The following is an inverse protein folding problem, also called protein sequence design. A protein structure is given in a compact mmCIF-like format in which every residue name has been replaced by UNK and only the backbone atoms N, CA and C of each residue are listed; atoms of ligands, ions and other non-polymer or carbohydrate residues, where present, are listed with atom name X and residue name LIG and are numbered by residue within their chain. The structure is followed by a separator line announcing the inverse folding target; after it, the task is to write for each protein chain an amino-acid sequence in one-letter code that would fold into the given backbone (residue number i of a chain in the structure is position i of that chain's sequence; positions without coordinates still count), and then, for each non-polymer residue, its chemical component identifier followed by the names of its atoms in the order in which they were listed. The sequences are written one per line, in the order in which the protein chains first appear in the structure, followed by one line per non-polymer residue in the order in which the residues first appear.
data_IF_238505479264
#
_entry.id   IF_238505479264
#
_cell.length_a   1.000
_cell.length_b   1.000
_cell.length_c   1.000
_cell.angle_alpha   90.00
_cell.angle_beta   90.00
_cell.angle_gamma   90.00
#
_symmetry.space_group_name_H-M   'P 1'
#
loop_
_entity.id
_entity.type
_entity.pdbx_description
1 polymer ?
#
# COMPACT_ATOMS: atom_id res chain seq x y z
N UNK A 1 -25.52 -1.36 -13.99
CA UNK A 1 -24.60 -1.48 -14.51
C UNK A 1 -23.18 -1.77 -14.01
N UNK A 2 -22.50 -2.08 -12.78
CA UNK A 2 -22.30 -1.42 -12.11
C UNK A 2 -21.35 -2.03 -11.10
N UNK A 3 -21.15 -3.62 -11.08
CA UNK A 3 -20.25 -4.37 -10.67
C UNK A 3 -19.16 -5.47 -11.27
N UNK A 4 -19.68 -6.04 -12.31
CA UNK A 4 -19.04 -6.59 -12.92
C UNK A 4 -18.39 -6.51 -14.15
N UNK A 5 -18.70 -5.10 -14.92
CA UNK A 5 -17.99 -4.13 -15.41
C UNK A 5 -16.96 -3.78 -15.09
N UNK A 6 -16.92 -3.57 -13.72
CA UNK A 6 -15.65 -3.02 -12.58
C UNK A 6 -14.50 -4.14 -12.85
N UNK A 7 -15.44 -4.95 -12.48
CA UNK A 7 -14.43 -6.31 -12.24
C UNK A 7 -14.02 -7.28 -13.35
N UNK A 8 -14.45 -6.92 -14.65
CA UNK A 8 -13.87 -7.23 -15.84
C UNK A 8 -12.55 -6.35 -16.36
N UNK A 9 -13.36 -4.93 -16.37
CA UNK A 9 -11.91 -4.19 -16.21
C UNK A 9 -11.08 -3.87 -15.48
N UNK A 10 -11.22 -4.12 -14.02
CA UNK A 10 -9.67 -4.54 -13.43
C UNK A 10 -9.26 -5.87 -13.38
N UNK A 11 -9.85 -7.01 -14.30
CA UNK A 11 -8.92 -8.10 -14.86
C UNK A 11 -8.03 -7.84 -15.99
N UNK A 12 -8.88 -6.74 -16.51
CA UNK A 12 -8.14 -6.75 -18.11
C UNK A 12 -6.57 -6.05 -17.98
N UNK A 13 -7.49 -4.99 -16.78
CA UNK A 13 -5.78 -4.23 -16.72
C UNK A 13 -4.96 -4.75 -15.96
N UNK A 14 -4.92 -5.72 -15.06
CA UNK A 14 -4.12 -6.86 -14.47
C UNK A 14 -3.75 -7.64 -15.25
N UNK A 15 -4.37 -7.77 -16.51
CA UNK A 15 -3.54 -8.69 -17.50
C UNK A 15 -2.74 -8.30 -18.29
N UNK A 16 -3.02 -6.53 -18.68
CA UNK A 16 -1.81 -5.86 -19.41
C UNK A 16 -1.00 -5.83 -18.44
N UNK A 17 -0.94 -5.56 -17.14
CA UNK A 17 0.36 -5.29 -16.25
C UNK A 17 0.91 -6.59 -16.34
N UNK A 18 0.41 -7.31 -16.33
CA UNK A 18 1.47 -8.99 -16.80
C UNK A 18 1.85 -9.09 -18.19
N UNK A 19 1.21 -8.67 -19.01
CA UNK A 19 2.20 -8.74 -20.44
C UNK A 19 3.13 -7.36 -20.59
N UNK A 20 3.01 -6.53 -19.62
CA UNK A 20 3.60 -5.46 -19.06
C UNK A 20 3.39 -4.55 -20.05
N UNK A 21 2.34 -4.26 -20.79
CA UNK A 21 1.86 -2.98 -21.24
C UNK A 21 0.88 -2.20 -20.32
N UNK A 22 1.55 -1.31 -19.42
CA UNK A 22 1.29 -0.76 -18.32
C UNK A 22 0.56 0.73 -18.97
N UNK A 23 0.69 1.65 -19.78
CA UNK A 23 0.13 2.54 -20.03
C UNK A 23 -1.21 1.80 -20.50
N UNK A 24 -1.81 0.45 -20.60
CA UNK A 24 -3.14 -0.09 -21.24
C UNK A 24 -3.63 -0.16 -20.08
N UNK A 25 -2.65 -1.17 -19.21
CA UNK A 25 -3.12 -1.01 -17.70
C UNK A 25 -3.70 0.24 -16.82
N UNK A 26 -3.00 1.13 -16.98
CA UNK A 26 -3.27 2.64 -16.56
C UNK A 26 -4.82 3.03 -16.86
N UNK A 27 -4.83 2.77 -18.53
CA UNK A 27 -6.11 3.43 -18.79
C UNK A 27 -7.11 2.46 -18.60
N UNK A 28 -7.05 1.55 -18.97
CA UNK A 28 -8.24 0.41 -18.40
C UNK A 28 -8.68 1.09 -16.88
N UNK A 29 -7.90 0.99 -16.16
CA UNK A 29 -7.80 1.30 -14.48
C UNK A 29 -8.41 2.68 -14.18
N UNK A 30 -7.50 3.53 -14.85
CA UNK A 30 -9.05 4.72 -14.84
C UNK A 30 -10.33 4.82 -15.49
N UNK A 31 -10.90 3.93 -16.79
CA UNK A 31 -12.22 3.35 -16.77
C UNK A 31 -12.77 2.56 -15.98
N UNK A 32 -12.46 1.70 -14.86
CA UNK A 32 -12.54 0.95 -14.24
C UNK A 32 -13.29 2.41 -12.61
N UNK A 33 -11.94 2.88 -12.59
CA UNK A 33 -12.59 4.46 -11.25
C UNK A 33 -13.51 5.56 -11.70
N UNK A 34 -13.60 5.59 -13.39
CA UNK A 34 -14.77 6.40 -13.96
C UNK A 34 -16.36 5.17 -13.69
N UNK A 35 -16.45 4.17 -13.28
CA UNK A 35 -17.38 3.49 -13.33
C UNK A 35 -17.44 3.54 -11.87
N UNK A 36 -16.46 2.94 -10.86
CA UNK A 36 -16.34 2.69 -9.20
C UNK A 36 -15.13 4.19 -9.09
N UNK A 37 -15.48 4.90 -8.60
CA UNK A 37 -13.81 6.23 -7.94
C UNK A 37 -13.69 5.65 -6.80
N UNK A 38 -14.11 4.68 -6.11
CA UNK A 38 -13.77 3.79 -4.52
C UNK A 38 -13.28 2.95 -4.85
N UNK A 39 -12.86 2.17 -5.99
CA UNK A 39 -12.51 0.80 -5.69
C UNK A 39 -11.12 0.87 -5.73
N UNK A 40 -10.75 -0.11 -4.40
CA UNK A 40 -9.09 0.06 -4.09
C UNK A 40 -8.35 -1.04 -4.95
N UNK A 41 -9.43 -2.24 -5.52
CA UNK A 41 -8.44 -2.84 -6.49
C UNK A 41 -7.81 -2.26 -7.73
N UNK A 42 -8.82 -0.93 -8.69
CA UNK A 42 -8.39 -0.81 -9.52
C UNK A 42 -7.28 0.41 -8.80
N UNK A 43 -7.55 1.03 -8.15
CA UNK A 43 -6.55 1.56 -7.59
C UNK A 43 -5.28 1.35 -7.11
N UNK A 44 -5.32 0.06 -6.72
CA UNK A 44 -4.16 -0.75 -7.02
C UNK A 44 -3.13 -1.09 -8.18
N UNK A 45 -4.21 -1.52 -9.12
CA UNK A 45 -3.36 -2.19 -10.57
C UNK A 45 -3.00 -0.47 -11.03
N UNK A 46 -3.91 0.39 -11.01
CA UNK A 46 -3.29 1.48 -11.55
C UNK A 46 -1.99 1.83 -10.80
N UNK A 47 -1.56 1.94 -9.68
CA UNK A 47 -0.58 2.22 -8.66
C UNK A 47 0.71 1.48 -9.66
N UNK A 48 0.18 0.14 -9.47
CA UNK A 48 1.33 -1.01 -10.10
C UNK A 48 1.80 -0.83 -11.80
N UNK A 49 1.04 -0.08 -12.31
CA UNK A 49 0.82 0.38 -13.48
C UNK A 49 2.30 1.79 -14.08
N UNK A 50 1.61 2.57 -13.16
CA UNK A 50 2.43 3.99 -12.99
C UNK A 50 4.04 3.57 -12.35
N UNK A 51 4.22 2.56 -11.25
CA UNK A 51 5.64 2.30 -10.55
C UNK A 51 5.86 1.89 -11.97
N UNK A 52 5.59 0.84 -12.69
CA UNK A 52 6.51 0.42 -13.82
C UNK A 52 7.18 1.42 -15.03
N UNK A 53 5.79 2.44 -14.67
CA UNK A 53 6.55 3.38 -15.81
C UNK A 53 7.12 4.38 -15.50
N UNK A 54 7.65 4.00 -14.10
CA UNK A 54 8.76 5.41 -13.23
C UNK A 54 8.12 6.63 -13.29
N UNK A 55 6.71 6.33 -12.90
CA UNK A 55 5.65 7.45 -12.28
C UNK A 55 5.50 7.45 -10.75
N UNK A 56 6.78 7.45 -10.20
CA UNK A 56 6.79 7.31 -8.86
C UNK A 56 5.65 7.96 -8.15
N UNK A 57 5.18 8.85 -7.96
CA UNK A 57 4.52 10.28 -7.82
C UNK A 57 3.19 10.49 -7.76
N UNK A 58 2.88 9.36 -9.31
CA UNK A 58 1.60 8.74 -9.11
C UNK A 58 1.25 7.71 -8.63
N UNK A 59 2.14 6.79 -8.92
CA UNK A 59 2.17 5.12 -8.34
C UNK A 59 1.91 5.31 -6.56
N UNK A 60 2.37 6.62 -5.89
CA UNK A 60 1.73 6.77 -4.75
C UNK A 60 0.60 7.20 -3.90
N UNK A 61 0.47 8.08 -4.90
CA UNK A 61 -0.86 8.48 -4.90
C UNK A 61 -2.49 7.66 -4.72
N UNK A 62 -2.12 6.74 -6.27
CA UNK A 62 -2.75 5.62 -6.52
C UNK A 62 -2.62 4.95 -5.18
N UNK A 63 -1.70 4.21 -4.68
CA UNK A 63 -1.83 3.62 -3.65
C UNK A 63 -2.31 3.84 -2.49
N UNK A 64 -1.79 5.40 -2.26
CA UNK A 64 -2.54 5.65 -1.34
C UNK A 64 -3.63 6.35 -0.85
N UNK A 65 -4.44 6.56 -2.26
CA UNK A 65 -6.10 5.72 -2.45
C UNK A 65 -6.30 4.94 -2.05
N UNK A 66 -5.81 4.19 -2.56
CA UNK A 66 -6.37 2.47 -2.58
C UNK A 66 -6.58 2.00 -0.94
N UNK A 67 -5.83 2.21 -0.01
CA UNK A 67 -5.90 2.52 1.31
C UNK A 67 -6.75 3.08 1.69
N UNK A 68 -7.17 4.10 1.34
CA UNK A 68 -7.77 5.08 1.88
C UNK A 68 -9.89 4.70 1.71
N UNK A 69 -9.70 4.08 0.55
CA UNK A 69 -10.62 3.39 0.23
C UNK A 69 -11.51 2.28 0.80
N UNK A 70 -10.33 1.46 1.09
CA UNK A 70 -10.46 0.26 2.14
C UNK A 70 -9.71 0.36 2.96
N UNK A 71 -9.79 1.05 4.33
CA UNK A 71 -9.26 0.81 5.35
C UNK A 71 -8.47 -0.16 6.30
N UNK A 72 -9.42 -1.53 5.58
CA UNK A 72 -9.42 -2.55 6.65
C UNK A 72 -8.84 -3.92 5.61
N UNK A 73 -8.42 -3.49 4.29
CA UNK A 73 -7.71 -4.14 3.51
C UNK A 73 -6.39 -4.58 3.34
N UNK A 74 -5.79 -5.86 4.29
CA UNK A 74 -4.67 -6.19 3.84
C UNK A 74 -3.82 -5.99 3.26
N UNK A 75 -4.28 -6.66 1.42
CA UNK A 75 -3.97 -6.22 0.21
C UNK A 75 -3.38 -4.74 -0.04
N UNK A 76 -4.16 -4.03 0.41
CA UNK A 76 -3.78 -2.34 0.04
C UNK A 76 -2.78 -1.83 0.48
N UNK A 77 -2.80 -2.26 2.11
CA UNK A 77 -1.30 -1.90 2.62
C UNK A 77 -0.38 -2.57 2.29
N UNK A 78 -0.49 -3.96 2.02
CA UNK A 78 0.52 -5.07 1.08
C UNK A 78 1.29 -4.22 0.10
N UNK A 79 -0.01 -4.07 -0.65
CA UNK A 79 0.86 -3.11 -2.49
C UNK A 79 1.42 -2.03 -1.96
N UNK A 80 1.11 -1.05 -0.93
CA UNK A 80 1.44 0.56 -0.74
C UNK A 80 2.65 0.07 -0.21
N UNK A 81 3.03 -1.03 0.80
CA UNK A 81 4.32 -1.45 1.30
C UNK A 81 5.32 -2.27 0.61
N UNK A 82 4.87 -2.75 -0.62
CA UNK A 82 5.53 -2.84 -2.05
C UNK A 82 6.06 -1.98 -2.42
N UNK A 83 5.52 -0.94 -2.80
CA UNK A 83 5.80 0.07 -3.53
C UNK A 83 6.73 1.03 -2.73
N UNK A 84 5.99 1.28 -0.88
CA UNK A 84 7.57 1.80 -0.59
C UNK A 84 8.46 1.11 -0.76
N UNK A 85 9.10 -0.04 -0.45
CA UNK A 85 10.17 -0.98 -0.12
C UNK A 85 10.82 -0.69 -1.50
N UNK A 86 9.94 -0.58 -2.92
CA UNK A 86 10.73 -0.63 -4.30
C UNK A 86 11.56 0.78 -4.22
N UNK A 87 10.75 1.42 -3.35
CA UNK A 87 10.91 3.18 -3.46
C UNK A 87 12.53 3.42 -2.14
N UNK A 88 12.70 2.06 -1.49
CA UNK A 88 13.76 1.93 -0.53
C UNK A 88 13.40 2.44 0.65
N UNK A 89 12.29 3.08 0.94
CA UNK A 89 11.20 3.68 1.99
C UNK A 89 11.25 2.71 2.96
N UNK A 90 12.28 2.11 3.99
CA UNK A 90 12.24 0.86 4.29
C UNK A 90 10.82 1.02 5.97
N UNK A 91 10.95 2.26 5.91
CA UNK A 91 10.45 2.73 7.34
C UNK A 91 8.89 3.01 6.77
N UNK A 92 8.70 3.21 6.18
CA UNK A 92 7.08 3.53 5.41
C UNK A 92 6.79 1.96 5.22
N UNK A 93 7.59 0.82 4.47
CA UNK A 93 7.48 -0.18 4.09
C UNK A 93 6.70 -0.87 5.24
N UNK A 94 7.49 -1.43 6.35
CA UNK A 94 7.50 -1.60 7.72
C UNK A 94 6.22 -1.11 8.63
N UNK A 95 6.24 0.10 8.43
CA UNK A 95 4.80 0.50 8.74
C UNK A 95 3.33 -0.17 7.90
N UNK A 96 3.33 -0.15 6.68
CA UNK A 96 2.04 -0.54 5.96
C UNK A 96 2.00 -2.13 6.48
N UNK A 97 3.44 -3.25 6.12
CA UNK A 97 3.51 -4.33 6.73
C UNK A 97 2.52 -4.57 8.14
N UNK A 98 2.71 -4.00 8.65
CA UNK A 98 2.17 -3.73 10.24
C UNK A 98 0.93 -3.46 10.45
N UNK A 99 0.14 -2.68 9.07
CA UNK A 99 -0.92 -2.09 9.40
C UNK A 99 -1.73 -3.30 7.98
N UNK A 100 -0.46 -4.06 7.38
CA UNK A 100 -1.54 -5.09 6.73
C UNK A 100 -1.75 -6.22 7.79
N UNK A 101 -0.96 -6.44 8.56
CA UNK A 101 -1.10 -7.80 9.75
C UNK A 101 -1.72 -7.13 10.60
N UNK A 102 -2.14 -5.94 10.61
CA UNK A 102 -3.41 -5.47 11.98
C UNK A 102 -4.43 -5.99 10.81
N UNK A 103 -5.10 -5.89 9.75
CA UNK A 103 -6.35 -5.80 8.79
C UNK A 103 -6.42 -7.90 8.91
N UNK A 104 -5.28 -8.33 8.64
CA UNK A 104 -5.44 -9.62 8.85
C UNK A 104 -4.23 -10.51 8.71
N UNK A 105 -4.09 -10.74 9.97
CA UNK A 105 -2.87 -11.81 11.25
C UNK A 105 -2.51 -12.81 10.13
N UNK A 106 -2.54 -13.25 9.29
CA UNK A 106 -2.45 -14.31 8.88
C UNK A 106 -1.53 -13.97 6.95
N UNK A 107 -1.37 -12.85 6.68
CA UNK A 107 -1.44 -12.04 5.77
C UNK A 107 -0.13 -12.53 4.86
N UNK A 108 0.18 -13.48 4.07
CA UNK A 108 1.45 -14.29 3.99
C UNK A 108 2.49 -13.29 3.61
N UNK A 109 2.18 -12.12 2.54
CA UNK A 109 3.00 -11.64 1.95
C UNK A 109 3.69 -10.29 2.48
N UNK A 110 2.85 -9.85 3.57
CA UNK A 110 3.09 -8.90 4.42
C UNK A 110 4.17 -9.11 5.70
N UNK A 111 3.85 -10.60 6.32
CA UNK A 111 4.90 -11.20 7.34
C UNK A 111 5.86 -11.81 6.85
N UNK A 112 6.11 -11.78 4.90
CA UNK A 112 7.63 -12.53 4.74
C UNK A 112 8.25 -11.30 4.35
N UNK A 113 7.81 -9.90 3.86
CA UNK A 113 8.23 -8.77 3.69
C UNK A 113 8.98 -8.01 4.80
N UNK A 114 8.25 -7.99 5.91
CA UNK A 114 8.59 -7.66 7.19
C UNK A 114 9.91 -8.23 8.03
N UNK A 115 9.62 -9.49 7.55
CA UNK A 115 10.74 -10.64 8.39
C UNK A 115 11.96 -9.86 7.30
N UNK A 116 11.66 -10.14 6.28
CA UNK A 116 13.15 -9.27 5.65
C UNK A 116 13.49 -8.43 5.56
N UNK A 117 12.58 -6.85 6.05
CA UNK A 117 13.03 -5.76 6.00
C UNK A 117 13.63 -5.58 7.62
N UNK A 118 13.46 -6.34 8.23
CA UNK A 118 13.64 -6.74 9.68
C UNK A 118 15.45 -7.46 9.93
N UNK A 119 15.46 -8.04 8.95
CA UNK A 119 16.49 -8.49 8.92
C UNK A 119 18.21 -7.64 8.29
N UNK A 120 17.30 -6.89 7.52
CA UNK A 120 18.17 -6.06 6.64
C UNK A 120 18.40 -4.21 7.22
N UNK A 121 17.21 -4.28 8.11
CA UNK A 121 17.50 -3.34 8.97
C UNK A 121 17.92 -3.87 10.13
N UNK A 122 19.30 -3.21 11.11
CA UNK A 122 19.49 -3.57 12.38
C UNK A 122 18.57 -2.64 13.50
N UNK A 123 16.74 -2.64 13.42
CA UNK A 123 16.16 -2.08 14.28
C UNK A 123 14.97 -3.53 14.20
N UNK A 124 15.20 -3.68 15.78
CA UNK A 124 14.86 -4.96 16.44
C UNK A 124 13.29 -4.03 16.55
N UNK A 125 12.24 -4.86 16.08
CA UNK A 125 10.67 -4.43 16.00
C UNK A 125 10.26 -4.73 17.06
N UNK A 126 9.76 -4.52 17.89
CA UNK A 126 9.23 -4.76 18.94
C UNK A 126 7.68 -5.60 18.71
N UNK A 127 7.40 -7.01 19.18
CA UNK A 127 6.37 -8.15 18.55
C UNK A 127 5.46 -7.29 18.64
N UNK A 128 4.33 -7.32 17.22
CA UNK A 128 2.89 -7.16 17.51
C UNK A 128 2.52 -7.63 18.53
N UNK A 129 2.09 -7.34 19.46
CA UNK A 129 1.81 -8.53 20.81
C UNK A 129 0.28 -9.18 20.35
N UNK A 130 0.31 -10.42 19.97
CA UNK A 130 -0.64 -10.97 20.00
C UNK A 130 -1.60 -10.94 20.95
N UNK A 131 -2.04 -10.18 21.16
CA UNK A 131 -3.50 -9.65 21.97
C UNK A 131 -4.54 -9.95 21.24
N UNK A 132 -5.37 -11.08 21.38
CA UNK A 132 -6.66 -11.11 20.99
C UNK A 132 -7.79 -9.95 21.79
N UNK A 133 -7.40 -8.58 21.73
CA UNK A 133 -8.71 -8.00 22.50
C UNK A 133 -7.92 -6.70 22.83
N UNK A 134 -7.86 -5.63 22.20
CA UNK A 134 -8.48 -4.55 22.50
C UNK A 134 -8.25 -3.16 21.13
N UNK A 135 -9.20 -2.39 21.04
CA UNK A 135 -9.93 -1.52 20.52
C UNK A 135 -9.30 -0.49 20.28
N UNK A 136 -8.97 0.02 19.03
CA UNK A 136 -9.13 1.55 18.84
C UNK A 136 -7.75 2.45 18.39
N UNK A 137 -7.27 2.37 17.37
CA UNK A 137 -7.20 3.82 16.98
C UNK A 137 -5.64 4.46 17.03
N UNK A 138 -4.68 4.22 16.11
CA UNK A 138 -3.60 5.36 16.21
C UNK A 138 -3.40 5.70 14.28
N UNK A 139 -4.38 5.99 13.75
CA UNK A 139 -3.98 7.69 13.49
C UNK A 139 -2.56 7.52 12.81
N UNK A 140 -2.18 7.82 11.55
CA UNK A 140 -1.37 8.17 11.05
C UNK A 140 -1.19 9.91 11.75
N UNK A 141 0.46 10.41 12.21
CA UNK A 141 0.52 11.37 12.38
C UNK A 141 2.03 11.67 11.97
N UNK A 142 2.74 12.00 10.27
CA UNK A 142 3.63 12.29 10.47
C UNK A 142 3.24 13.39 11.07
N UNK A 143 5.20 13.60 12.07
CA UNK A 143 5.12 15.55 12.08
C UNK A 143 7.01 15.66 11.37
N UNK A 144 7.14 15.53 10.80
CA UNK A 144 8.36 16.47 9.71
C UNK A 144 7.81 18.28 10.69
N UNK A 145 8.96 18.61 10.90
CA UNK A 145 9.08 20.06 11.02
C UNK A 145 9.21 20.58 13.04
N UNK A 146 10.79 20.24 13.40
CA UNK A 146 10.73 21.37 14.55
C UNK A 146 12.55 21.33 15.26
N UNK A 147 13.25 21.92 14.50
CA UNK A 147 14.21 22.30 14.45
C UNK A 147 14.78 22.39 16.26
N UNK A 148 15.93 22.56 16.18
CA UNK A 148 16.88 22.66 17.41
C UNK A 148 16.71 22.60 18.85
N UNK A 149 17.93 22.02 18.97
CA UNK A 149 17.86 21.76 20.60
C UNK A 149 17.65 22.84 21.55
N UNK A 150 17.30 22.58 22.96
CA UNK A 150 17.54 23.49 23.90
C UNK A 150 19.34 23.58 24.72
N UNK A 151 19.80 24.26 25.04
CA UNK A 151 21.16 24.66 25.85
C UNK A 151 21.22 23.64 26.95
N UNK A 152 22.00 23.43 27.84
CA UNK A 152 22.62 22.74 28.99
C UNK A 152 22.43 23.39 30.19
N UNK A 153 22.08 22.61 30.82
CA UNK A 153 21.74 23.22 32.56
C UNK A 153 21.71 24.61 33.25
#
# INVERSE_FOLDING_TARGET
MSTDQVKQLITDASDHVREQNFEKAAEIARQALEVDTRNSDAYGVLGVAFARLGRIEEATDAFQRAVQTAPYSARSYYNLAMHYYGMGEKADAISMCQEAIRCDGKHRGALELLKKLESETHVQVAPYQTSLGDARGSAYQYKKDELDEPPPF
#
